data_IF_003554206641
#
_entry.id   IF_003554206641
#
_cell.length_a   1.000
_cell.length_b   1.000
_cell.length_c   1.000
_cell.angle_alpha   90.00
_cell.angle_beta   90.00
_cell.angle_gamma   90.00
#
_symmetry.space_group_name_H-M   'P 1'
#
loop_
_entity.id
_entity.type
_entity.pdbx_description
1 polymer ?
#
# COMPACT_ATOMS: atom_id res chain seq x y z
N UNK A 1 -3.89 -14.21 -18.80
CA UNK A 1 -3.90 -13.94 -17.31
C UNK A 1 -5.39 -14.59 -16.77
N UNK A 2 -4.92 -15.68 -15.42
CA UNK A 2 -5.77 -16.51 -15.06
C UNK A 2 -5.25 -15.85 -13.55
N UNK A 3 -6.82 -15.67 -13.17
CA UNK A 3 -6.60 -14.97 -11.71
C UNK A 3 -8.12 -15.45 -11.57
N UNK A 4 -8.69 -15.65 -10.04
CA UNK A 4 -10.06 -16.24 -9.26
C UNK A 4 -10.44 -15.24 -8.36
N UNK A 5 -11.04 -14.21 -8.39
CA UNK A 5 -12.11 -13.51 -7.48
C UNK A 5 -13.06 -14.20 -6.96
N UNK A 6 -13.02 -14.33 -5.77
CA UNK A 6 -13.81 -14.70 -4.95
C UNK A 6 -14.31 -13.38 -3.66
N UNK A 7 -16.00 -12.86 -4.29
CA UNK A 7 -16.72 -12.33 -3.72
C UNK A 7 -17.69 -12.89 -2.27
N UNK A 8 -17.80 -12.41 -0.89
CA UNK A 8 -18.38 -12.86 0.42
C UNK A 8 -17.91 -14.24 0.46
N UNK A 9 -18.82 -14.93 0.54
CA UNK A 9 -18.45 -16.47 1.24
C UNK A 9 -16.72 -17.09 1.13
N UNK A 10 -16.19 -17.27 1.40
CA UNK A 10 -15.06 -18.15 1.38
C UNK A 10 -15.52 -19.65 0.56
N UNK A 11 -15.57 -20.17 -0.64
CA UNK A 11 -15.55 -21.88 -0.53
C UNK A 11 -14.71 -22.38 0.30
N UNK A 12 -15.58 -23.57 0.38
CA UNK A 12 -14.93 -24.73 1.65
C UNK A 12 -13.42 -25.74 1.12
N UNK A 13 -13.46 -25.15 -0.37
CA UNK A 13 -12.11 -25.37 -1.13
C UNK A 13 -11.33 -24.25 -1.59
N UNK A 14 -10.18 -24.12 -1.52
CA UNK A 14 -9.71 -22.71 -1.98
C UNK A 14 -9.71 -23.25 -3.78
N UNK A 15 -9.31 -21.85 -4.51
CA UNK A 15 -9.59 -22.32 -6.22
C UNK A 15 -8.03 -22.99 -6.47
N UNK A 16 -8.05 -23.98 -7.84
CA UNK A 16 -6.63 -24.33 -7.83
C UNK A 16 -6.68 -23.65 -9.37
N UNK A 17 -5.44 -23.76 -9.90
CA UNK A 17 -5.04 -23.52 -11.40
C UNK A 17 -6.20 -24.67 -12.33
N UNK A 18 -6.26 -24.36 -13.41
CA UNK A 18 -6.47 -25.69 -14.27
C UNK A 18 -5.74 -26.99 -14.42
N UNK A 19 -4.35 -27.32 -14.10
CA UNK A 19 -3.49 -28.04 -14.05
C UNK A 19 -3.65 -28.75 -12.53
N UNK A 20 -4.83 -28.25 -11.94
CA UNK A 20 -4.85 -28.86 -10.27
C UNK A 20 -3.83 -28.39 -8.98
N UNK A 21 -3.02 -27.38 -10.11
CA UNK A 21 -1.56 -26.92 -8.73
C UNK A 21 -2.19 -25.38 -8.08
N UNK A 22 -1.63 -25.15 -6.59
CA UNK A 22 -2.39 -23.61 -5.96
C UNK A 22 -1.82 -22.57 -6.73
N UNK A 23 -2.79 -21.35 -6.83
CA UNK A 23 -2.23 -20.58 -7.34
C UNK A 23 -1.16 -20.00 -6.51
N UNK A 24 0.13 -19.42 -7.67
CA UNK A 24 1.12 -19.20 -6.26
C UNK A 24 1.06 -17.67 -5.29
N UNK A 25 -0.10 -16.74 -5.65
CA UNK A 25 0.04 -15.52 -5.25
C UNK A 25 -2.16 -16.08 -4.85
N UNK A 26 -1.96 -15.05 -3.53
CA UNK A 26 -3.13 -14.57 -3.52
C UNK A 26 -3.02 -13.59 -2.38
N UNK A 27 -4.85 -12.66 -2.41
CA UNK A 27 -4.76 -11.31 -1.32
C UNK A 27 -5.87 -11.80 -0.90
N UNK A 28 -6.39 -11.12 0.35
CA UNK A 28 -7.05 -11.28 0.89
C UNK A 28 -7.62 -9.71 0.92
N UNK A 29 -8.64 -9.14 1.20
CA UNK A 29 -9.65 -7.63 1.47
C UNK A 29 -10.39 -8.52 2.10
N UNK A 30 -11.00 -6.94 2.89
CA UNK A 30 -12.48 -7.08 3.60
C UNK A 30 -13.07 -7.75 2.80
N UNK A 31 -13.39 -7.91 1.40
CA UNK A 31 -14.78 -8.03 0.48
C UNK A 31 -14.52 -8.84 -0.28
N UNK A 32 -13.10 -9.46 -0.45
CA UNK A 32 -12.95 -10.31 -1.71
C UNK A 32 -11.89 -11.63 -1.16
N UNK A 33 -11.78 -12.31 -2.18
CA UNK A 33 -10.29 -12.71 -2.29
C UNK A 33 -9.73 -13.19 -3.89
N UNK A 34 -7.93 -13.08 -3.92
CA UNK A 34 -7.70 -12.74 -5.36
C UNK A 34 -6.57 -13.93 -5.56
N UNK A 35 -7.04 -15.09 -6.60
CA UNK A 35 -5.95 -15.75 -6.37
C UNK A 35 -5.49 -15.56 -7.74
N UNK A 36 -3.81 -15.39 -7.95
CA UNK A 36 -3.28 -15.46 -9.04
C UNK A 36 -1.72 -15.99 -9.15
N UNK A 37 -1.63 -16.06 -10.46
CA UNK A 37 -0.41 -16.47 -11.09
C UNK A 37 0.87 -15.42 -11.08
N UNK A 38 0.51 -13.95 -11.14
CA UNK A 38 1.72 -13.24 -10.46
C UNK A 38 1.14 -12.35 -9.56
N UNK A 39 2.10 -11.27 -9.32
CA UNK A 39 1.95 -9.96 -8.66
C UNK A 39 1.52 -8.97 -9.77
N UNK A 40 1.53 -8.94 -10.95
CA UNK A 40 0.67 -8.06 -11.54
C UNK A 40 -0.66 -8.40 -11.36
N UNK A 41 -1.50 -9.35 -11.34
CA UNK A 41 -2.60 -9.47 -11.47
C UNK A 41 -3.27 -9.35 -9.99
N UNK A 42 -2.63 -9.29 -8.93
CA UNK A 42 -3.02 -8.70 -7.47
C UNK A 42 -2.48 -7.41 -7.72
N UNK A 43 -1.89 -6.41 -8.34
CA UNK A 43 -1.38 -5.32 -8.52
C UNK A 43 -3.00 -4.78 -8.93
N UNK A 44 -3.20 -5.63 -9.92
CA UNK A 44 -4.25 -4.88 -11.13
C UNK A 44 -5.87 -4.90 -10.57
N UNK A 45 -5.62 -5.54 -9.31
CA UNK A 45 -7.19 -5.16 -7.92
C UNK A 45 -6.57 -4.24 -7.53
N UNK A 46 -5.72 -3.66 -6.78
CA UNK A 46 -5.77 -2.30 -6.35
C UNK A 46 -5.73 -1.23 -6.98
N UNK A 47 -4.86 -1.40 -8.20
CA UNK A 47 -4.42 0.14 -9.30
C UNK A 47 -5.35 -0.33 -10.42
N UNK A 48 -6.10 0.39 -10.89
CA UNK A 48 -7.03 0.52 -11.80
C UNK A 48 -6.30 0.71 -13.65
N UNK A 49 -6.52 -0.13 -14.48
CA UNK A 49 -6.03 -0.04 -15.72
C UNK A 49 -4.66 -0.74 -15.61
N UNK A 50 -4.02 -0.92 -14.70
CA UNK A 50 -2.61 -2.00 -14.15
C UNK A 50 -2.68 -3.19 -15.47
N UNK A 51 -3.59 -4.01 -15.34
CA UNK A 51 -3.29 -5.10 -15.90
C UNK A 51 -3.71 -5.13 -17.78
N UNK A 52 -3.85 -3.39 -18.02
CA UNK A 52 -4.13 -2.89 -19.51
C UNK A 52 -2.76 -2.88 -20.16
N UNK A 53 -2.19 -2.31 -19.27
CA UNK A 53 -0.31 -2.31 -19.81
C UNK A 53 0.70 -3.06 -20.77
N UNK A 54 1.04 -2.16 -21.58
CA UNK A 54 1.78 -2.85 -22.81
C UNK A 54 2.97 -3.55 -21.96
N UNK A 55 3.64 -4.94 -22.35
CA UNK A 55 4.93 -5.47 -22.37
C UNK A 55 6.19 -4.47 -22.96
N UNK A 56 6.18 -2.85 -22.73
CA UNK A 56 6.81 -2.52 -23.02
C UNK A 56 8.37 -1.17 -22.29
N UNK A 57 9.11 -1.17 -22.57
CA UNK A 57 9.32 0.20 -21.39
C UNK A 57 8.54 1.20 -21.23
N UNK A 58 7.66 1.57 -22.01
CA UNK A 58 7.19 2.79 -21.82
C UNK A 58 6.19 1.73 -20.83
N UNK A 59 5.37 1.11 -20.94
CA UNK A 59 4.24 0.78 -19.99
C UNK A 59 5.17 -0.25 -18.53
N UNK A 60 6.15 -0.32 -18.62
CA UNK A 60 6.67 -0.49 -16.67
C UNK A 60 7.28 0.85 -16.23
N UNK A 61 7.32 2.20 -17.15
CA UNK A 61 7.20 3.73 -16.93
C UNK A 61 5.39 3.99 -16.18
N UNK A 62 5.01 4.04 -16.76
CA UNK A 62 3.60 3.89 -16.81
C UNK A 62 2.84 2.96 -15.38
N UNK A 63 3.65 1.91 -14.98
CA UNK A 63 3.29 0.52 -14.09
C UNK A 63 3.88 1.43 -12.93
N UNK A 64 5.07 1.98 -12.94
CA UNK A 64 5.75 2.89 -11.77
C UNK A 64 4.78 3.97 -11.16
N UNK A 65 4.21 4.56 -12.45
CA UNK A 65 3.56 5.93 -12.47
C UNK A 65 1.86 5.56 -11.83
N UNK A 66 1.45 4.45 -11.94
CA UNK A 66 -0.07 3.85 -11.71
C UNK A 66 0.20 3.66 -10.33
N UNK A 67 1.41 2.87 -9.62
CA UNK A 67 1.75 2.06 -8.15
C UNK A 67 2.42 3.24 -7.33
N UNK A 68 2.38 4.44 -8.21
CA UNK A 68 2.76 5.97 -7.11
C UNK A 68 1.71 6.25 -6.97
N UNK A 69 0.64 6.97 -7.78
CA UNK A 69 -0.49 7.39 -7.64
C UNK A 69 -1.42 6.81 -6.23
N UNK A 70 -1.56 5.27 -6.86
CA UNK A 70 -2.62 4.00 -5.76
C UNK A 70 -1.62 4.42 -4.37
N UNK A 71 0.14 4.53 -3.94
CA UNK A 71 0.59 4.36 -3.07
C UNK A 71 0.22 5.89 -2.29
N UNK A 72 0.07 7.03 -2.65
CA UNK A 72 -0.26 8.68 -2.37
C UNK A 72 -1.65 8.43 -2.05
N UNK A 73 -2.81 7.64 -3.22
CA UNK A 73 -3.93 7.64 -2.65
C UNK A 73 -4.25 7.09 -0.89
N UNK A 74 -3.90 5.66 -1.20
CA UNK A 74 -3.38 4.97 0.24
C UNK A 74 -3.12 5.67 1.47
N UNK A 75 -2.02 6.11 1.07
CA UNK A 75 -1.35 6.71 2.08
C UNK A 75 -1.64 7.87 2.95
N UNK A 76 -3.09 8.64 1.92
CA UNK A 76 -3.43 9.65 2.15
C UNK A 76 -4.49 9.50 2.64
N UNK A 77 -5.49 8.40 2.53
CA UNK A 77 -6.67 7.63 3.44
C UNK A 77 -6.33 7.11 4.45
N UNK A 78 -5.28 6.20 4.11
CA UNK A 78 -5.36 5.35 5.61
C UNK A 78 -4.39 6.31 6.97
N UNK A 79 -4.00 7.31 6.17
CA UNK A 79 -3.42 8.63 7.59
C UNK A 79 -5.04 9.08 8.52
N UNK A 80 -5.90 9.37 7.21
CA UNK A 80 -6.85 9.90 7.94
C UNK A 80 -7.71 9.10 9.02
N UNK A 81 -7.77 8.02 8.59
CA UNK A 81 -8.65 6.36 9.17
C UNK A 81 -7.37 6.80 10.65
N UNK A 82 -6.32 6.97 10.49
CA UNK A 82 -5.54 6.49 11.47
C UNK A 82 -5.77 7.55 12.54
N UNK A 83 -5.79 9.15 12.35
CA UNK A 83 -5.81 9.91 12.94
C UNK A 83 -6.88 10.00 13.51
N UNK A 84 -8.43 9.75 12.65
CA UNK A 84 -9.61 9.58 13.35
C UNK A 84 -9.96 8.69 14.50
N UNK A 85 -9.26 7.40 14.12
CA UNK A 85 -9.70 6.61 15.20
C UNK A 85 -8.43 7.01 16.61
N UNK A 86 -7.41 7.44 16.14
CA UNK A 86 -6.56 8.27 17.23
C UNK A 86 -7.18 9.82 18.09
N UNK A 87 -8.35 9.93 17.63
CA UNK A 87 -9.68 11.38 18.61
C UNK A 87 -9.81 10.56 19.15
N UNK A 88 -11.03 9.60 18.35
CA UNK A 88 -11.70 8.25 19.00
C UNK A 88 -11.28 8.13 20.34
N UNK A 89 -10.25 7.34 20.19
CA UNK A 89 -9.60 6.71 21.63
C UNK A 89 -8.99 7.75 22.44
N UNK A 90 -9.03 8.70 22.27
CA UNK A 90 -8.23 10.06 23.27
C UNK A 90 -6.89 10.03 23.16
N UNK A 91 -6.54 9.46 21.88
CA UNK A 91 -4.55 9.46 22.07
C UNK A 91 -4.18 10.37 21.27
N UNK A 92 -5.42 11.08 20.68
CA UNK A 92 -4.34 12.14 19.71
C UNK A 92 -5.54 13.45 19.78
N UNK A 93 -5.40 14.39 20.08
CA UNK A 93 -6.02 15.83 20.19
C UNK A 93 -5.48 17.23 19.05
N UNK A 94 -6.22 17.23 17.90
CA UNK A 94 -5.88 18.24 17.13
C UNK A 94 -5.92 19.18 17.24
N UNK A 95 -6.90 19.76 18.36
CA UNK A 95 -7.47 21.70 19.06
C UNK A 95 -5.44 21.69 19.89
N UNK A 96 -4.66 21.05 20.37
CA UNK A 96 -3.43 21.14 21.25
C UNK A 96 -2.21 20.94 20.02
N UNK A 97 -2.22 20.45 19.43
CA UNK A 97 -0.88 19.76 18.45
C UNK A 97 -0.10 21.50 17.89
N UNK A 98 0.61 21.41 17.60
CA UNK A 98 1.71 22.42 16.84
C UNK A 98 1.89 22.29 15.37
N UNK A 99 1.30 23.64 14.60
CA UNK A 99 1.02 23.48 13.06
C UNK A 99 2.21 22.56 12.60
N UNK A 100 3.38 22.39 12.99
CA UNK A 100 4.14 21.08 12.23
C UNK A 100 3.94 19.99 12.35
N UNK A 101 3.55 19.39 13.58
CA UNK A 101 3.00 18.14 13.61
C UNK A 101 1.45 17.78 12.45
N UNK A 102 0.40 18.54 12.99
CA UNK A 102 -0.73 19.03 11.98
C UNK A 102 -0.29 18.95 10.77
N UNK A 103 0.48 19.87 10.16
CA UNK A 103 0.96 19.48 8.73
C UNK A 103 1.65 18.54 7.99
N UNK A 104 2.61 17.72 9.12
CA UNK A 104 3.17 16.50 8.85
C UNK A 104 1.73 15.64 8.62
N UNK A 105 0.70 15.17 9.69
CA UNK A 105 0.14 14.36 9.25
C UNK A 105 -1.23 14.87 8.02
N UNK A 106 -1.69 15.84 8.30
CA UNK A 106 -2.28 16.39 6.86
C UNK A 106 -1.96 16.51 5.65
N UNK A 107 -0.68 16.52 5.53
CA UNK A 107 -0.18 17.08 4.01
C UNK A 107 -0.71 16.34 3.09
N UNK A 108 -0.71 16.43 1.83
CA UNK A 108 -0.99 15.70 0.94
C UNK A 108 0.46 14.84 0.86
N UNK A 109 0.60 13.46 0.58
CA UNK A 109 1.76 12.84 0.35
C UNK A 109 1.91 12.57 -0.93
N UNK A 110 1.13 13.21 -1.95
CA UNK A 110 2.12 13.78 -3.62
C UNK A 110 3.43 14.90 -3.58
N UNK A 111 2.75 16.03 -2.11
CA UNK A 111 4.02 17.13 -1.94
C UNK A 111 4.95 16.97 -0.82
N UNK A 112 5.74 17.13 -0.93
CA UNK A 112 7.22 17.30 -0.62
C UNK A 112 7.30 17.41 1.22
N UNK A 113 7.50 16.46 2.20
CA UNK A 113 7.30 16.59 3.51
C UNK A 113 8.35 16.76 3.54
N UNK A 114 9.17 18.54 3.88
CA UNK A 114 10.63 18.03 4.41
C UNK A 114 11.13 18.31 5.68
N UNK A 115 12.04 17.95 6.31
CA UNK A 115 12.36 18.40 7.90
C UNK A 115 11.70 17.80 9.04
N UNK A 116 11.35 16.02 8.76
CA UNK A 116 10.96 14.90 9.51
C UNK A 116 12.44 14.11 9.87
N UNK A 117 13.44 14.44 10.67
CA UNK A 117 14.77 13.32 11.07
C UNK A 117 13.84 12.31 11.50
N UNK A 118 12.61 12.40 12.78
CA UNK A 118 12.33 11.50 13.49
C UNK A 118 10.67 11.72 13.44
N UNK A 119 9.76 10.15 13.75
CA UNK A 119 8.74 10.75 13.88
C UNK A 119 8.28 9.95 15.35
N UNK A 120 8.01 10.37 16.34
CA UNK A 120 8.28 9.79 17.83
C UNK A 120 7.51 9.84 18.88
N UNK A 121 5.99 9.96 18.23
CA UNK A 121 4.38 10.10 18.32
C UNK A 121 3.66 8.73 17.92
N UNK A 122 2.70 8.29 19.04
CA UNK A 122 2.02 7.32 19.33
C UNK A 122 0.97 6.96 17.71
N UNK A 123 0.57 8.22 17.36
CA UNK A 123 -0.03 7.94 15.57
C UNK A 123 1.50 7.75 14.83
N UNK A 124 0.91 6.90 13.86
CA UNK A 124 2.08 6.47 13.48
C UNK A 124 1.61 7.04 11.90
N UNK A 125 3.06 7.86 11.17
CA UNK A 125 3.05 8.67 10.25
C UNK A 125 3.04 7.43 8.43
N UNK A 126 2.41 7.64 7.92
CA UNK A 126 2.23 7.32 6.64
C UNK A 126 2.91 7.36 5.40
N UNK A 127 3.86 7.45 4.70
CA UNK A 127 4.62 7.63 4.02
C UNK A 127 4.93 7.19 2.82
N UNK A 128 4.91 7.97 1.44
CA UNK A 128 5.69 7.06 0.36
C UNK A 128 7.37 6.79 0.07
N UNK A 129 7.42 5.95 0.05
CA UNK A 129 9.20 5.58 0.10
C UNK A 129 9.66 6.15 -0.92
N UNK A 130 8.93 6.35 -2.26
CA UNK A 130 9.89 7.01 -3.19
C UNK A 130 9.79 8.91 -2.81
N UNK A 131 9.73 9.12 -2.33
CA UNK A 131 10.17 10.48 -1.74
C UNK A 131 11.35 10.28 -0.93
N UNK A 132 11.93 9.22 -0.04
CA UNK A 132 12.86 9.51 0.29
C UNK A 132 13.67 8.34 0.13
N UNK A 133 15.11 8.48 0.41
CA UNK A 133 16.43 7.12 0.39
C UNK A 133 15.82 6.17 0.01
N UNK A 134 16.44 5.18 -0.76
CA UNK A 134 17.58 5.32 -1.80
C UNK A 134 17.31 6.25 -2.75
N UNK A 135 15.60 6.37 -2.98
CA UNK A 135 15.22 6.93 -4.11
C UNK A 135 15.54 8.33 -4.79
N UNK A 136 15.73 8.82 -3.44
CA UNK A 136 16.28 10.42 -3.58
C UNK A 136 17.25 10.65 -2.16
N UNK A 137 17.43 12.12 -2.18
CA UNK A 137 18.79 12.67 -1.11
C UNK A 137 18.17 12.72 0.21
N UNK A 138 16.44 12.51 0.06
CA UNK A 138 16.05 13.17 1.70
C UNK A 138 15.99 11.83 2.73
N UNK A 139 16.93 11.55 3.97
CA UNK A 139 16.67 10.68 4.57
C UNK A 139 15.79 10.11 4.81
N UNK A 140 15.42 8.83 4.86
CA UNK A 140 13.98 8.61 5.59
C UNK A 140 13.86 8.70 7.29
N UNK A 141 12.70 9.29 7.78
CA UNK A 141 12.74 9.23 9.11
C UNK A 141 12.82 8.38 9.73
N UNK A 142 13.25 8.24 10.96
CA UNK A 142 13.42 7.12 12.33
C UNK A 142 12.05 6.84 12.91
N UNK A 143 11.75 6.06 13.24
CA UNK A 143 10.47 5.95 14.51
C UNK A 143 9.41 5.47 13.83
N UNK A 144 7.93 5.78 14.17
CA UNK A 144 6.55 5.00 13.94
C UNK A 144 6.44 5.62 12.78
N UNK A 145 6.66 5.22 11.84
CA UNK A 145 6.56 4.70 10.34
C UNK A 145 5.82 4.32 9.31
N UNK A 146 5.45 4.10 8.88
CA UNK A 146 4.41 2.83 8.02
C UNK A 146 4.59 3.69 6.76
N UNK A 147 4.99 2.81 6.07
CA UNK A 147 5.77 2.81 4.13
C UNK A 147 4.78 2.31 3.06
N UNK A 148 4.44 2.73 2.75
CA UNK A 148 4.41 1.80 1.03
C UNK A 148 5.39 2.23 -0.01
N UNK A 149 5.68 1.67 -0.63
CA UNK A 149 6.54 1.30 -1.53
C UNK A 149 6.02 1.15 -2.91
N UNK A 150 6.00 2.08 -4.03
CA UNK A 150 5.58 1.72 -5.24
C UNK A 150 6.86 1.21 -6.40
N UNK A 151 8.46 1.20 -5.88
CA UNK A 151 9.00 0.70 -6.94
C UNK A 151 8.81 -0.55 -6.82
N UNK A 152 8.18 -1.43 -6.62
CA UNK A 152 8.26 -2.88 -7.26
C UNK A 152 7.02 -2.78 -6.78
N UNK A 153 6.26 -4.04 -7.23
CA UNK A 153 5.09 -4.96 -7.28
C UNK A 153 4.80 -5.53 -5.95
N UNK A 154 6.15 -6.55 -5.47
CA UNK A 154 6.15 -6.83 -4.62
C UNK A 154 6.37 -5.75 -2.87
N UNK A 155 7.16 -4.51 -3.50
CA UNK A 155 7.41 -3.51 -2.42
C UNK A 155 5.70 -2.71 -2.26
N UNK A 156 5.53 -2.64 -3.40
CA UNK A 156 3.92 -2.23 -2.92
C UNK A 156 3.08 -3.19 -2.42
N UNK A 157 2.83 -4.50 -2.79
CA UNK A 157 1.93 -5.44 -2.13
C UNK A 157 2.11 -5.33 -0.58
N UNK A 158 3.45 -5.42 -0.31
CA UNK A 158 4.19 -5.68 0.90
C UNK A 158 3.51 -4.74 1.87
N UNK A 159 3.65 -3.36 1.77
CA UNK A 159 3.57 -2.05 1.84
C UNK A 159 2.00 -2.08 2.45
N UNK A 160 0.99 -2.65 1.35
CA UNK A 160 -0.33 -2.37 1.50
C UNK A 160 -0.62 -3.63 2.73
N UNK A 161 0.43 -4.41 2.42
CA UNK A 161 -0.35 -5.20 3.92
C UNK A 161 0.13 -5.09 5.29
N UNK A 162 1.29 -3.70 5.05
CA UNK A 162 2.02 -3.05 6.56
C UNK A 162 0.91 -2.35 7.51
N UNK A 163 -0.06 -1.84 6.00
CA UNK A 163 -0.91 -1.17 6.73
C UNK A 163 -2.72 -1.66 6.82
N UNK A 164 -2.40 -2.83 6.77
CA UNK A 164 -3.14 -3.89 7.01
C UNK A 164 -4.77 -4.25 5.88
N UNK A 165 -4.61 -3.48 5.15
CA UNK A 165 -5.63 -3.18 3.66
C UNK A 165 -5.88 -4.76 3.30
N UNK A 166 -4.35 -5.54 3.32
CA UNK A 166 -4.56 -6.95 2.66
C UNK A 166 -4.07 -7.63 3.30
N UNK A 167 -4.06 -8.80 3.25
CA UNK A 167 -3.38 -10.18 3.92
C UNK A 167 -2.91 -10.84 2.53
N UNK A 168 -1.51 -10.65 2.21
CA UNK A 168 -1.02 -11.49 1.09
C UNK A 168 -0.71 -12.82 1.60
N UNK A 169 -0.50 -13.62 0.17
CA UNK A 169 0.07 -15.05 0.63
C UNK A 169 1.10 -14.94 -1.04
N UNK A 170 2.55 -15.64 -0.59
CA UNK A 170 3.32 -16.04 -1.45
C UNK A 170 3.27 -17.23 -1.34
N UNK A 171 3.09 -18.52 -2.06
CA UNK A 171 3.93 -19.76 -2.06
C UNK A 171 5.76 -19.54 -1.85
N UNK A 172 6.14 -20.70 -0.77
CA UNK A 172 7.51 -20.39 -0.81
C UNK A 172 8.00 -21.46 -2.32
N UNK A 173 9.08 -20.71 -2.42
CA UNK A 173 9.99 -22.03 -3.45
C UNK A 173 10.55 -23.25 -2.85
#
# INVERSE_FOLDING_TARGET
MSHVVIEGTFPAELPVREDGTPFPFSMATQSAAVFAETRTELVAQLVEGYDELPVTGEGDDTALWLRYKAAVALANMHQQVLAGDAVNAGTFDPSVEDEDTLTTIFTDRSEKIDEIPSWDRDLPLVLVASGFAPYTTTPRPAGNVLWIDPYTEKTFLDGVQALGLAEIFAAED
#
